data_IF_029455218660
#
_entry.id   IF_029455218660
#
_cell.length_a   1.000
_cell.length_b   1.000
_cell.length_c   1.000
_cell.angle_alpha   90.00
_cell.angle_beta   90.00
_cell.angle_gamma   90.00
#
_symmetry.space_group_name_H-M   'P 1'
#
loop_
_entity.id
_entity.type
_entity.pdbx_description
1 polymer ?
#
# COMPACT_ATOMS: atom_id res chain seq x y z
N UNK A 1 27.80 -17.99 29.01
CA UNK A 1 26.65 -19.38 29.92
C UNK A 1 24.94 -18.22 30.26
N UNK A 2 24.40 -19.53 30.39
CA UNK A 2 23.12 -19.03 30.63
C UNK A 2 22.00 -18.12 29.92
N UNK A 3 20.91 -19.05 28.79
CA UNK A 3 19.84 -17.93 28.51
C UNK A 3 18.68 -18.53 28.78
N UNK A 4 18.59 -18.07 30.08
CA UNK A 4 16.86 -18.03 30.65
C UNK A 4 16.27 -16.98 31.70
N UNK A 5 15.32 -16.30 30.92
CA UNK A 5 14.10 -15.72 31.63
C UNK A 5 13.62 -14.82 31.02
N UNK A 6 12.90 -15.57 29.93
CA UNK A 6 11.38 -14.72 29.10
C UNK A 6 10.03 -14.98 29.98
N UNK A 7 9.50 -14.19 30.67
CA UNK A 7 8.14 -14.71 31.22
C UNK A 7 7.25 -14.80 30.44
N UNK A 8 6.64 -15.79 30.24
CA UNK A 8 5.03 -16.31 29.47
C UNK A 8 3.47 -15.64 29.67
N UNK A 9 3.56 -15.24 29.18
CA UNK A 9 1.66 -14.49 28.72
C UNK A 9 1.18 -15.54 30.01
N UNK A 10 0.58 -14.75 31.03
CA UNK A 10 -0.49 -14.82 31.96
C UNK A 10 -1.57 -14.96 30.88
N UNK A 11 -2.73 -16.33 30.81
CA UNK A 11 -3.97 -16.34 30.71
C UNK A 11 -4.94 -15.62 30.94
N UNK A 12 -5.99 -15.08 30.77
CA UNK A 12 -7.10 -14.28 31.13
C UNK A 12 -7.67 -14.91 31.60
N UNK A 13 -8.32 -15.14 33.01
CA UNK A 13 -9.38 -15.89 34.16
C UNK A 13 -10.73 -14.98 33.80
N UNK A 14 -11.54 -15.55 33.18
CA UNK A 14 -13.16 -15.18 33.22
C UNK A 14 -13.60 -14.42 34.71
N UNK A 15 -14.44 -13.55 34.26
CA UNK A 15 -15.56 -12.55 35.38
C UNK A 15 -16.07 -13.36 35.50
N UNK A 16 -16.23 -13.34 37.13
CA UNK A 16 -17.20 -14.05 38.04
C UNK A 16 -18.48 -13.28 38.34
N UNK A 17 -19.76 -13.00 38.39
CA UNK A 17 -20.66 -12.89 39.10
C UNK A 17 -20.76 -13.10 40.28
N UNK A 18 -21.07 -12.33 41.35
CA UNK A 18 -21.37 -12.16 42.82
C UNK A 18 -22.76 -12.25 42.88
N UNK A 19 -23.41 -13.90 43.40
CA UNK A 19 -24.56 -13.91 44.42
C UNK A 19 -24.61 -14.40 45.36
N UNK A 20 -25.32 -13.86 46.34
CA UNK A 20 -25.36 -14.31 48.15
C UNK A 20 -26.11 -15.62 47.98
N UNK A 21 -25.58 -16.24 49.14
CA UNK A 21 -25.77 -17.12 50.20
C UNK A 21 -27.41 -17.75 50.07
N UNK A 22 -27.50 -19.41 50.05
CA UNK A 22 -27.93 -20.07 51.19
C UNK A 22 -28.04 -21.74 51.03
N UNK A 23 -27.16 -22.23 51.96
CA UNK A 23 -27.36 -23.75 52.96
C UNK A 23 -27.91 -25.04 52.30
N UNK A 24 -26.65 -25.70 52.41
CA UNK A 24 -26.84 -27.11 53.05
C UNK A 24 -27.33 -28.31 52.69
N UNK A 25 -26.51 -29.10 51.83
CA UNK A 25 -26.40 -30.72 52.55
C UNK A 25 -25.76 -31.78 51.68
N UNK A 26 -24.94 -32.71 52.19
CA UNK A 26 -24.35 -33.70 51.20
C UNK A 26 -24.94 -34.68 51.42
N UNK A 27 -25.09 -36.31 51.16
CA UNK A 27 -23.82 -36.56 50.37
C UNK A 27 -24.20 -37.76 48.83
N UNK A 28 -22.97 -37.79 48.31
CA UNK A 28 -22.30 -38.86 48.05
C UNK A 28 -22.74 -40.47 47.80
N UNK A 29 -22.48 -41.47 47.23
CA UNK A 29 -21.67 -41.07 45.79
C UNK A 29 -22.18 -42.29 44.62
N UNK A 30 -21.15 -42.46 43.43
CA UNK A 30 -20.16 -43.66 43.24
C UNK A 30 -21.07 -44.25 41.78
N UNK A 31 -19.76 -44.23 40.98
CA UNK A 31 -19.38 -45.22 39.49
C UNK A 31 -20.59 -44.87 38.22
N UNK A 32 -20.10 -45.26 37.16
CA UNK A 32 -19.04 -45.56 36.78
C UNK A 32 -18.99 -45.16 35.27
N UNK A 33 -17.59 -45.58 34.26
CA UNK A 33 -17.64 -46.38 33.12
C UNK A 33 -18.67 -46.62 32.38
N UNK A 34 -18.82 -46.45 31.07
CA UNK A 34 -17.76 -46.99 29.79
C UNK A 34 -18.71 -46.79 28.70
N UNK A 35 -18.17 -46.32 27.62
CA UNK A 35 -17.89 -46.37 25.92
C UNK A 35 -19.00 -47.25 25.68
N UNK A 36 -19.39 -47.00 24.42
CA UNK A 36 -19.25 -46.28 23.34
C UNK A 36 -19.98 -46.77 21.97
N UNK A 37 -20.27 -46.17 20.38
CA UNK A 37 -20.65 -46.91 19.65
C UNK A 37 -22.01 -45.94 19.14
N UNK A 38 -22.25 -44.97 18.67
CA UNK A 38 -22.74 -45.44 16.65
C UNK A 38 -23.80 -46.49 17.03
N UNK A 39 -25.19 -45.78 16.63
CA UNK A 39 -25.22 -46.23 14.93
C UNK A 39 -26.96 -45.54 14.75
N UNK A 40 -27.09 -44.97 13.38
CA UNK A 40 -28.07 -45.18 12.71
C UNK A 40 -29.44 -44.38 13.50
N UNK A 41 -30.52 -43.57 12.43
CA UNK A 41 -31.54 -43.10 12.69
C UNK A 41 -32.38 -44.07 12.53
N UNK A 42 -33.85 -44.48 12.03
CA UNK A 42 -34.39 -43.18 12.12
C UNK A 42 -35.80 -43.14 12.71
N UNK A 43 -37.08 -41.72 13.14
CA UNK A 43 -38.08 -42.10 12.72
C UNK A 43 -39.46 -42.10 14.12
N UNK A 44 -40.07 -40.64 14.13
CA UNK A 44 -41.10 -40.78 14.82
C UNK A 44 -41.79 -40.73 15.68
N UNK A 45 -42.21 -39.35 16.38
CA UNK A 45 -42.96 -39.31 17.48
C UNK A 45 -43.52 -39.93 18.23
N UNK A 46 -44.03 -39.46 19.14
CA UNK A 46 -45.38 -39.64 20.01
C UNK A 46 -45.90 -38.08 21.05
N UNK A 47 -46.92 -37.26 20.73
CA UNK A 47 -48.59 -37.30 21.50
C UNK A 47 -48.03 -36.12 22.20
N UNK A 48 -48.74 -35.46 21.70
CA UNK A 48 -50.40 -34.52 23.04
C UNK A 48 -50.02 -33.90 23.94
N UNK A 49 -50.43 -33.01 24.42
CA UNK A 49 -51.39 -32.70 24.72
C UNK A 49 -52.16 -31.41 24.40
N UNK A 50 -53.48 -31.53 24.29
CA UNK A 50 -54.66 -30.84 23.75
C UNK A 50 -55.52 -30.24 25.40
N UNK A 51 -55.27 -28.90 25.44
CA UNK A 51 -56.66 -28.40 25.65
C UNK A 51 -56.80 -27.09 24.81
N UNK A 52 -58.05 -27.16 24.86
CA UNK A 52 -59.22 -26.40 23.96
C UNK A 52 -59.84 -24.65 24.90
N UNK A 53 -60.01 -23.69 23.90
CA UNK A 53 -60.73 -22.63 23.56
C UNK A 53 -60.36 -21.74 23.80
N UNK A 54 -60.22 -20.36 23.26
CA UNK A 54 -61.89 -20.45 22.08
C UNK A 54 -61.70 -19.32 21.17
N UNK A 55 -62.66 -19.29 19.89
CA UNK A 55 -61.99 -18.41 18.95
C UNK A 55 -62.72 -16.98 19.46
N UNK A 56 -62.34 -15.80 18.96
CA UNK A 56 -63.10 -14.24 18.78
C UNK A 56 -62.22 -14.10 17.69
N UNK A 57 -62.43 -13.59 16.76
CA UNK A 57 -61.85 -12.56 15.25
C UNK A 57 -62.95 -11.23 15.54
N UNK A 58 -62.16 -10.53 15.29
CA UNK A 58 -63.02 -9.42 14.29
C UNK A 58 -61.57 -8.73 13.20
N UNK A 59 -61.84 -8.71 12.22
CA UNK A 59 -61.36 -8.34 11.06
C UNK A 59 -61.50 -6.75 11.14
N UNK A 60 -59.95 -5.77 10.55
CA UNK A 60 -60.01 -4.66 9.59
C UNK A 60 -59.06 -3.59 9.94
N UNK A 61 -57.68 -3.26 8.75
CA UNK A 61 -57.44 -2.37 8.32
C UNK A 61 -55.73 -2.54 7.55
N UNK A 62 -55.95 -2.16 6.47
CA UNK A 62 -54.85 -2.32 5.38
C UNK A 62 -53.98 -1.06 5.72
N UNK A 63 -52.72 -1.18 6.31
CA UNK A 63 -51.71 -0.33 6.46
C UNK A 63 -51.14 -0.01 5.41
N UNK A 64 -50.57 1.07 4.66
CA UNK A 64 -49.76 1.62 3.54
C UNK A 64 -48.36 1.14 3.59
N UNK A 65 -47.56 0.67 2.67
CA UNK A 65 -46.13 0.33 2.61
C UNK A 65 -45.16 1.44 2.88
N UNK A 66 -44.62 2.16 4.05
CA UNK A 66 -43.78 2.68 4.74
C UNK A 66 -42.40 2.63 4.09
N UNK A 67 -42.22 3.66 3.25
CA UNK A 67 -40.87 3.61 2.62
C UNK A 67 -39.62 3.72 3.63
N UNK A 68 -39.19 2.50 3.90
CA UNK A 68 -37.92 2.20 4.65
C UNK A 68 -36.95 2.64 3.88
N UNK A 69 -36.18 3.54 4.24
CA UNK A 69 -35.21 4.26 4.14
C UNK A 69 -33.86 2.90 4.41
N UNK A 70 -32.63 2.44 3.22
CA UNK A 70 -32.10 1.60 3.54
C UNK A 70 -31.45 1.73 4.89
N UNK A 71 -31.96 1.07 6.02
CA UNK A 71 -31.10 0.52 7.16
C UNK A 71 -29.75 -0.24 6.92
N UNK A 72 -28.55 0.91 7.18
CA UNK A 72 -27.24 0.27 7.21
C UNK A 72 -27.11 -0.92 7.74
N UNK A 73 -26.10 -1.76 7.30
CA UNK A 73 -25.99 -3.29 8.07
C UNK A 73 -25.35 -3.08 9.42
N UNK A 74 -25.46 -3.78 10.41
CA UNK A 74 -24.26 -3.78 11.31
C UNK A 74 -23.57 -3.34 11.24
N UNK A 75 -22.38 -4.44 10.09
CA UNK A 75 -20.97 -4.27 9.36
C UNK A 75 -20.76 -2.52 9.47
N UNK A 76 -21.84 -2.23 8.59
CA UNK A 76 -21.40 -0.67 8.25
C UNK A 76 -21.85 0.52 9.45
N UNK A 77 -22.71 0.07 10.25
CA UNK A 77 -22.65 0.67 11.27
C UNK A 77 -21.50 0.54 11.97
N UNK A 78 -20.93 -0.46 12.25
CA UNK A 78 -19.67 -0.57 13.18
C UNK A 78 -18.55 0.17 12.59
N UNK A 79 -18.22 -0.16 11.37
CA UNK A 79 -17.39 0.61 10.76
C UNK A 79 -17.44 2.40 10.59
N UNK A 80 -18.71 2.88 10.78
CA UNK A 80 -19.07 4.15 10.99
C UNK A 80 -18.73 4.82 12.28
N UNK A 81 -18.94 3.78 13.86
CA UNK A 81 -18.73 4.29 15.11
C UNK A 81 -17.08 3.87 14.84
N UNK A 82 -16.82 3.36 14.05
CA UNK A 82 -15.34 2.88 14.42
C UNK A 82 -14.29 3.72 13.89
N UNK A 83 -14.95 4.69 12.87
CA UNK A 83 -14.52 5.67 11.83
C UNK A 83 -14.52 7.01 12.95
N UNK A 84 -15.96 7.71 13.66
CA UNK A 84 -16.13 8.49 14.36
C UNK A 84 -15.31 8.57 16.01
N UNK A 85 -15.39 7.17 16.28
CA UNK A 85 -14.40 7.13 17.68
C UNK A 85 -12.95 7.14 17.14
N UNK A 86 -12.64 7.30 16.19
CA UNK A 86 -11.20 6.95 15.47
C UNK A 86 -10.83 8.57 15.41
N UNK A 87 -11.78 9.25 14.59
CA UNK A 87 -11.48 10.81 14.60
C UNK A 87 -11.94 11.69 15.57
N UNK A 88 -12.93 11.52 16.84
CA UNK A 88 -12.40 12.62 18.15
C UNK A 88 -11.53 11.77 18.89
N UNK A 89 -11.02 10.85 18.90
CA UNK A 89 -9.74 10.54 19.04
C UNK A 89 -8.44 11.60 18.67
N UNK A 90 -8.44 11.95 17.26
CA UNK A 90 -7.74 12.57 16.13
C UNK A 90 -6.52 13.71 17.40
N UNK A 91 -7.51 14.82 18.34
CA UNK A 91 -6.51 15.45 18.82
C UNK A 91 -5.93 14.96 20.51
N UNK A 92 -6.53 14.02 20.69
CA UNK A 92 -6.18 13.47 22.00
C UNK A 92 -4.65 12.71 21.67
N UNK A 93 -4.65 12.07 20.03
CA UNK A 93 -3.46 10.99 19.78
C UNK A 93 -2.55 12.33 19.60
N UNK A 94 -2.62 13.28 18.94
CA UNK A 94 -1.98 14.78 18.57
C UNK A 94 -1.29 15.20 19.78
N UNK A 95 -2.17 15.52 21.09
CA UNK A 95 -1.55 15.60 22.33
C UNK A 95 -0.63 14.90 22.81
N UNK A 96 -1.18 13.40 23.10
CA UNK A 96 0.03 12.15 23.28
C UNK A 96 1.01 11.99 22.81
N UNK A 97 1.03 12.59 21.12
CA UNK A 97 2.44 12.47 20.65
C UNK A 97 2.96 13.50 21.07
N UNK A 98 2.54 14.88 21.24
CA UNK A 98 3.43 15.78 21.61
C UNK A 98 4.26 15.59 22.94
N UNK A 99 3.17 14.91 23.91
CA UNK A 99 4.02 14.74 25.59
C UNK A 99 4.77 13.64 25.43
N UNK A 100 4.72 12.46 24.49
CA UNK A 100 5.80 11.47 24.08
C UNK A 100 6.86 12.21 23.57
N UNK A 101 6.89 13.18 22.74
CA UNK A 101 7.68 13.49 21.90
C UNK A 101 8.62 14.49 23.21
N UNK A 102 7.84 15.10 24.25
CA UNK A 102 8.87 16.43 24.76
C UNK A 102 9.38 15.24 26.15
N UNK A 103 8.66 14.38 26.57
CA UNK A 103 8.92 13.42 27.37
C UNK A 103 10.37 12.84 27.31
N UNK A 104 10.25 12.02 25.79
CA UNK A 104 11.11 11.74 25.40
C UNK A 104 12.48 12.36 24.61
N UNK A 105 12.56 14.00 24.86
CA UNK A 105 13.22 15.18 24.54
C UNK A 105 13.81 15.55 25.88
N UNK A 106 13.28 15.13 27.20
CA UNK A 106 13.67 15.79 28.64
C UNK A 106 13.84 14.50 28.94
N UNK A 107 13.65 13.10 29.03
CA UNK A 107 14.75 12.21 29.32
C UNK A 107 16.63 12.57 28.63
N UNK A 108 15.72 12.29 27.47
CA UNK A 108 17.41 12.56 27.01
C UNK A 108 18.53 14.05 27.05
N UNK A 109 17.75 14.86 27.86
CA UNK A 109 18.53 15.99 28.18
C UNK A 109 18.83 15.97 29.69
N UNK A 110 17.85 15.08 30.25
CA UNK A 110 19.01 14.25 31.97
C UNK A 110 20.25 13.43 31.64
N UNK A 111 19.79 12.94 30.74
CA UNK A 111 20.63 11.45 30.25
C UNK A 111 22.06 12.26 29.87
N UNK A 112 21.99 13.39 28.95
CA UNK A 112 22.98 13.91 28.49
C UNK A 112 23.89 15.07 29.81
N UNK A 113 23.15 15.96 30.73
CA UNK A 113 23.47 16.44 31.95
C UNK A 113 24.00 15.77 32.70
N UNK A 114 23.30 14.23 33.07
CA UNK A 114 24.41 13.25 33.71
C UNK A 114 25.68 12.97 32.91
N UNK A 115 25.77 12.61 31.83
CA UNK A 115 27.40 12.36 31.09
C UNK A 115 28.23 13.89 31.02
N UNK A 116 27.78 14.92 30.96
CA UNK A 116 28.35 16.21 30.56
C UNK A 116 29.40 16.56 32.12
N UNK A 117 28.29 16.29 32.97
CA UNK A 117 28.88 16.16 34.38
C UNK A 117 30.53 15.31 34.95
N UNK A 118 30.13 14.42 34.33
CA UNK A 118 31.43 13.31 34.26
C UNK A 118 32.31 13.96 33.16
N UNK A 119 31.95 14.67 32.26
CA UNK A 119 33.02 15.02 31.57
C UNK A 119 33.38 14.69 30.72
N UNK A 120 32.83 13.64 29.94
CA UNK A 120 32.70 13.17 28.86
C UNK A 120 32.45 13.52 27.30
N UNK A 121 31.83 14.44 27.32
CA UNK A 121 30.87 15.03 26.27
C UNK A 121 30.83 16.92 25.77
N UNK A 122 31.03 17.57 24.94
CA UNK A 122 31.15 18.40 24.92
C UNK A 122 29.64 19.30 24.40
N UNK A 123 29.00 18.31 23.57
CA UNK A 123 27.60 18.98 23.44
C UNK A 123 26.28 17.63 23.14
N UNK A 124 25.05 17.69 23.35
CA UNK A 124 24.52 17.06 23.59
C UNK A 124 24.54 15.75 22.16
N UNK A 125 24.27 15.00 22.30
CA UNK A 125 23.69 13.83 21.34
C UNK A 125 22.77 14.08 20.60
N UNK A 126 23.02 14.32 18.98
CA UNK A 126 21.76 14.82 18.41
C UNK A 126 20.57 13.66 18.25
N UNK A 127 19.76 14.05 18.48
CA UNK A 127 18.10 13.68 18.47
C UNK A 127 17.80 12.22 18.25
N UNK A 128 18.72 12.16 16.86
CA UNK A 128 18.83 10.80 16.20
C UNK A 128 20.23 11.14 15.64
N UNK A 129 20.95 9.16 16.16
CA UNK A 129 22.45 9.60 15.19
C UNK A 129 22.11 9.95 14.27
N UNK A 130 23.20 10.81 13.50
CA UNK A 130 23.38 11.43 12.29
C UNK A 130 23.22 9.83 11.28
N UNK A 131 22.49 9.83 10.65
CA UNK A 131 22.66 8.98 9.41
C UNK A 131 23.76 9.14 8.90
N UNK A 132 24.74 8.32 9.32
CA UNK A 132 25.81 8.05 8.33
C UNK A 132 25.18 8.05 6.98
N UNK A 133 24.02 8.89 6.04
CA UNK A 133 23.61 8.76 5.10
C UNK A 133 24.09 7.91 3.99
N UNK A 134 24.16 7.03 3.07
CA UNK A 134 24.92 6.70 2.01
C UNK A 134 24.82 7.75 1.20
N UNK A 135 25.40 8.60 0.51
CA UNK A 135 25.16 9.64 -0.45
C UNK A 135 24.26 9.35 -1.57
N UNK A 136 23.46 10.78 -1.13
CA UNK A 136 22.13 10.70 -1.89
C UNK A 136 22.33 10.33 -3.35
N UNK A 137 21.12 8.95 -3.74
CA UNK A 137 21.61 8.75 -5.05
C UNK A 137 21.18 9.84 -6.46
N UNK A 138 21.80 8.85 -7.49
CA UNK A 138 22.25 9.57 -8.85
C UNK A 138 21.08 9.73 -9.25
N UNK A 139 20.54 11.03 -9.92
CA UNK A 139 19.53 10.96 -10.47
C UNK A 139 19.83 10.93 -11.97
N UNK A 140 18.94 10.49 -12.37
CA UNK A 140 18.92 9.64 -14.01
C UNK A 140 18.30 10.59 -14.59
N UNK A 141 18.29 10.56 -16.33
CA UNK A 141 17.71 11.55 -16.99
C UNK A 141 16.00 10.75 -17.27
N UNK A 142 15.57 9.87 -16.49
CA UNK A 142 14.28 9.69 -16.75
C UNK A 142 13.20 10.00 -16.20
N UNK A 143 11.58 10.24 -16.35
CA UNK A 143 10.76 10.58 -15.91
C UNK A 143 9.09 9.53 -15.91
N UNK A 144 8.98 9.31 -14.17
CA UNK A 144 7.56 8.69 -14.18
C UNK A 144 7.31 9.33 -13.77
N UNK A 145 5.39 9.50 -14.44
CA UNK A 145 4.07 10.16 -14.39
C UNK A 145 3.28 9.16 -13.66
N UNK A 146 2.74 9.34 -12.76
CA UNK A 146 1.51 9.13 -12.34
C UNK A 146 0.35 9.31 -13.14
N UNK A 147 -0.28 8.95 -13.93
CA UNK A 147 -1.79 9.24 -14.53
C UNK A 147 -2.95 9.52 -13.42
N UNK A 148 -3.79 10.27 -13.01
CA UNK A 148 -4.32 9.94 -11.55
C UNK A 148 -5.72 10.68 -12.18
N UNK A 149 -5.69 10.79 -13.17
CA UNK A 149 -7.39 11.36 -14.01
C UNK A 149 -7.90 9.75 -13.87
N UNK A 150 -8.21 9.42 -12.78
CA UNK A 150 -9.18 7.93 -12.62
C UNK A 150 -10.21 8.03 -11.33
N UNK A 151 -10.31 9.29 -10.76
CA UNK A 151 -11.06 9.32 -9.60
C UNK A 151 -13.11 8.68 -9.97
N UNK A 152 -13.33 8.84 -10.69
CA UNK A 152 -14.54 8.60 -11.16
C UNK A 152 -14.66 6.57 -11.21
N UNK A 153 -13.47 6.19 -11.73
CA UNK A 153 -13.55 4.61 -11.32
C UNK A 153 -12.87 3.67 -9.65
N UNK A 154 -12.52 4.69 -8.83
CA UNK A 154 -11.91 4.17 -7.72
C UNK A 154 -13.27 4.56 -6.61
N UNK A 155 -13.34 3.58 -5.74
CA UNK A 155 -14.14 3.69 -4.61
C UNK A 155 -12.84 4.66 -3.58
N UNK A 156 -13.27 5.22 -2.73
CA UNK A 156 -12.81 6.64 -1.39
C UNK A 156 -11.49 5.67 -0.55
N UNK A 157 -11.80 4.27 -0.53
CA UNK A 157 -10.63 3.48 -0.09
C UNK A 157 -9.66 2.96 -0.95
N UNK A 158 -10.27 3.05 -2.23
CA UNK A 158 -9.30 3.11 -3.30
C UNK A 158 -8.11 4.32 -3.67
N UNK A 159 -8.77 5.35 -3.41
CA UNK A 159 -8.17 6.16 -3.76
C UNK A 159 -7.40 6.55 -2.83
N UNK A 160 -7.83 6.27 -1.19
CA UNK A 160 -6.81 6.22 0.12
C UNK A 160 -5.28 5.38 -0.34
N UNK A 161 -6.03 4.13 -0.99
CA UNK A 161 -4.46 3.41 -1.33
C UNK A 161 -4.04 3.58 -2.15
N UNK A 162 -3.92 4.41 -3.08
CA UNK A 162 -3.38 4.77 -4.03
C UNK A 162 -2.11 5.90 -4.02
N UNK A 163 -3.33 6.91 -3.15
CA UNK A 163 -2.29 8.38 -2.31
C UNK A 163 -1.14 7.38 -1.32
N UNK A 164 -1.16 6.39 -0.79
CA UNK A 164 -0.68 5.60 0.11
C UNK A 164 0.97 4.63 -1.03
N UNK A 165 0.11 4.42 -2.23
CA UNK A 165 1.05 3.78 -2.94
C UNK A 165 2.00 5.04 -3.92
N UNK A 166 1.73 6.07 -3.76
CA UNK A 166 2.07 7.46 -4.79
C UNK A 166 3.41 7.82 -3.29
N UNK A 167 3.49 7.93 -2.50
CA UNK A 167 3.61 8.28 -0.97
C UNK A 167 5.07 7.54 -0.80
N UNK A 168 4.43 6.36 -1.30
CA UNK A 168 5.45 4.94 -0.59
C UNK A 168 6.11 4.74 -2.39
N UNK A 169 5.88 5.25 -2.94
CA UNK A 169 6.63 5.62 -4.65
C UNK A 169 7.86 6.77 -4.23
N UNK A 170 7.09 7.71 -3.96
CA UNK A 170 8.83 8.85 -3.29
C UNK A 170 9.49 8.36 -2.79
N UNK A 171 8.76 7.27 -1.44
CA UNK A 171 9.99 7.33 -0.60
C UNK A 171 10.96 6.13 -0.90
N UNK A 172 10.37 5.14 -1.80
CA UNK A 172 11.53 4.19 -2.27
C UNK A 172 12.31 4.87 -3.46
N UNK A 173 11.62 6.20 -4.08
CA UNK A 173 12.63 6.94 -5.45
C UNK A 173 13.83 7.45 -4.57
N UNK A 174 13.12 8.07 -3.16
CA UNK A 174 14.39 8.80 -2.57
C UNK A 174 15.40 7.89 -2.42
N UNK A 175 15.65 6.52 -0.90
CA UNK A 175 16.09 5.84 -0.97
C UNK A 175 16.98 5.25 -1.98
N UNK A 176 16.68 4.92 -3.91
CA UNK A 176 16.99 4.19 -4.43
C UNK A 176 18.38 4.70 -4.80
N UNK A 177 19.75 3.92 -5.56
CA UNK A 177 21.01 4.32 -5.30
C UNK A 177 21.10 5.01 -6.99
N UNK A 178 19.62 4.76 -8.31
CA UNK A 178 19.64 5.63 -9.10
C UNK A 178 18.05 6.00 -8.91
N UNK A 179 17.81 7.40 -9.28
CA UNK A 179 16.79 7.96 -9.18
C UNK A 179 15.74 9.01 -9.97
N UNK A 180 14.59 8.22 -10.10
CA UNK A 180 14.13 9.38 -11.36
C UNK A 180 13.37 10.79 -10.88
N UNK A 181 13.30 11.03 -12.01
CA UNK A 181 12.43 12.32 -11.56
C UNK A 181 10.35 12.02 -11.79
N UNK A 182 9.83 12.41 -10.53
CA UNK A 182 8.70 11.96 -10.45
C UNK A 182 7.46 13.05 -10.97
N UNK A 183 6.42 12.56 -11.27
CA UNK A 183 5.42 13.32 -11.75
C UNK A 183 3.78 12.96 -10.88
N UNK A 184 2.86 13.75 -11.19
CA UNK A 184 1.20 13.40 -10.91
C UNK A 184 0.93 14.59 -12.10
N UNK A 185 -0.20 13.98 -12.85
CA UNK A 185 -0.88 14.41 -13.79
C UNK A 185 -2.34 14.29 -12.95
N UNK A 186 -2.93 15.81 -13.75
CA UNK A 186 -4.52 15.85 -13.38
C UNK A 186 -4.16 15.80 -11.46
N UNK A 187 -3.76 16.36 -11.02
CA UNK A 187 -3.40 17.13 -9.64
C UNK A 187 -4.88 17.56 -9.60
N UNK A 188 -5.40 17.33 -8.98
CA UNK A 188 -6.62 17.75 -8.28
C UNK A 188 -7.81 17.20 -7.66
N UNK A 189 -9.27 17.48 -7.60
CA UNK A 189 -10.18 16.41 -6.90
C UNK A 189 -10.12 16.45 -5.52
N UNK A 190 -10.63 14.77 -5.13
CA UNK A 190 -10.35 14.49 -4.34
C UNK A 190 -9.31 14.42 -3.69
N UNK A 191 -8.29 13.83 -4.38
CA UNK A 191 -7.35 13.44 -4.06
C UNK A 191 -6.23 14.51 -3.49
N UNK A 192 -6.11 15.65 -4.42
CA UNK A 192 -5.60 16.85 -3.65
C UNK A 192 -6.10 16.91 -2.48
N UNK A 193 -7.06 17.18 -2.36
CA UNK A 193 -8.11 17.59 -0.58
C UNK A 193 -7.40 16.49 0.29
N UNK A 194 -7.31 15.34 0.08
CA UNK A 194 -6.98 13.84 0.52
C UNK A 194 -5.30 14.00 1.14
N UNK A 195 -4.31 14.97 -0.04
CA UNK A 195 -3.63 15.13 0.51
C UNK A 195 -3.04 16.47 1.09
N UNK A 196 -3.79 18.06 0.88
CA UNK A 196 -4.20 18.55 1.57
C UNK A 196 -4.61 18.15 3.04
N UNK A 197 -5.43 17.44 3.56
CA UNK A 197 -6.41 17.90 5.06
C UNK A 197 -5.52 16.25 5.26
N UNK A 198 -5.48 14.97 5.24
CA UNK A 198 -5.05 14.05 5.92
C UNK A 198 -3.40 13.42 5.88
N UNK A 199 -3.03 14.16 4.85
CA UNK A 199 -1.21 14.25 4.57
C UNK A 199 -1.03 15.31 5.06
N UNK A 200 -1.73 16.62 5.22
CA UNK A 200 -0.91 17.73 6.03
C UNK A 200 -0.02 18.75 5.00
N UNK A 201 -0.57 18.20 3.76
CA UNK A 201 0.37 19.11 2.54
C UNK A 201 1.81 18.75 2.89
N UNK A 202 2.15 17.77 3.28
CA UNK A 202 3.71 17.06 3.43
C UNK A 202 4.22 17.20 2.00
N UNK A 203 3.24 16.78 1.08
CA UNK A 203 4.06 16.80 -0.51
C UNK A 203 4.59 17.82 -1.48
N UNK A 204 3.90 19.46 -0.33
CA UNK A 204 4.77 20.20 -0.52
C UNK A 204 6.57 20.80 -0.55
N UNK A 205 6.60 19.67 0.29
CA UNK A 205 7.98 19.74 0.55
C UNK A 205 8.76 18.48 -0.03
N UNK A 206 8.22 17.55 -0.85
CA UNK A 206 9.37 16.77 -1.91
C UNK A 206 9.96 17.46 -3.05
N UNK A 207 10.35 16.85 -2.75
CA UNK A 207 12.12 16.93 -3.48
C UNK A 207 12.32 15.70 -4.76
N UNK A 208 12.74 16.75 -6.23
CA UNK A 208 12.10 16.12 -7.47
C UNK A 208 10.77 15.35 -7.67
N UNK A 209 9.78 15.73 -7.17
CA UNK A 209 8.51 15.26 -7.37
C UNK A 209 7.29 16.45 -7.69
N UNK A 210 6.94 16.65 -9.08
CA UNK A 210 6.26 17.56 -9.29
C UNK A 210 4.35 17.67 -9.57
N UNK A 211 4.08 17.93 -9.69
CA UNK A 211 2.25 18.10 -9.05
C UNK A 211 2.09 19.16 -10.07
N UNK A 212 1.50 18.36 -11.21
CA UNK A 212 0.72 19.21 -12.13
C UNK A 212 -0.78 18.59 -12.38
N UNK A 213 -1.52 20.05 -12.51
CA UNK A 213 -3.31 20.05 -12.96
C UNK A 213 -3.53 19.83 -14.34
N UNK A 214 -2.85 19.59 -15.31
CA UNK A 214 -2.75 19.35 -16.36
C UNK A 214 -2.73 17.78 -16.77
N UNK A 215 -3.40 17.31 -17.90
CA UNK A 215 -3.48 15.81 -18.48
C UNK A 215 -2.03 15.54 -18.22
N UNK A 216 -2.34 14.19 -18.68
CA UNK A 216 -0.86 13.45 -18.61
C UNK A 216 -0.37 13.29 -20.15
N UNK A 217 -0.89 14.16 -21.03
CA UNK A 217 -0.39 14.24 -21.98
C UNK A 217 0.64 15.16 -22.36
N UNK A 218 0.12 16.52 -21.28
CA UNK A 218 0.56 17.88 -21.56
C UNK A 218 1.65 17.73 -20.19
N UNK A 219 1.40 16.78 -19.04
CA UNK A 219 2.29 17.10 -18.58
C UNK A 219 3.62 16.20 -18.75
N UNK A 220 3.32 14.80 -20.12
CA UNK A 220 4.34 14.40 -20.15
C UNK A 220 5.49 15.12 -20.98
N UNK A 221 4.44 16.10 -21.81
CA UNK A 221 5.69 16.86 -22.56
C UNK A 221 6.27 17.84 -21.78
N UNK A 222 5.99 18.65 -20.75
CA UNK A 222 6.06 18.98 -19.67
C UNK A 222 7.32 18.33 -19.01
N UNK A 223 7.74 17.14 -18.91
CA UNK A 223 8.39 16.31 -18.25
C UNK A 223 10.10 16.49 -19.06
N UNK A 224 9.55 16.73 -20.49
CA UNK A 224 10.94 16.91 -21.27
C UNK A 224 12.27 18.24 -20.77
N UNK A 225 11.15 18.96 -20.15
CA UNK A 225 12.26 20.13 -19.43
C UNK A 225 12.83 19.85 -17.85
N UNK A 226 12.30 18.75 -17.68
CA UNK A 226 12.97 18.46 -16.20
C UNK A 226 14.14 17.81 -16.35
N UNK A 227 14.28 16.69 -17.41
CA UNK A 227 15.46 16.01 -17.48
C UNK A 227 16.76 16.97 -18.13
N UNK A 228 16.10 18.26 -18.64
CA UNK A 228 17.15 19.01 -19.22
C UNK A 228 18.47 19.85 -17.79
N UNK A 229 19.58 20.03 -18.47
CA UNK A 229 20.38 21.19 -17.70
C UNK A 229 21.10 20.33 -16.40
N UNK A 230 21.95 21.17 -15.06
CA UNK A 230 22.40 20.47 -14.31
C UNK A 230 21.76 19.45 -13.48
N UNK A 231 20.46 19.87 -13.07
CA UNK A 231 19.73 18.90 -12.37
C UNK A 231 18.64 18.05 -12.94
N UNK A 232 18.83 17.76 -14.35
CA UNK A 232 18.24 17.34 -14.97
C UNK A 232 18.63 15.44 -15.14
N UNK A 233 19.82 15.42 -14.30
CA UNK A 233 20.04 14.15 -14.15
C UNK A 233 21.76 13.24 -14.77
N UNK A 234 22.12 12.14 -14.38
CA UNK A 234 23.02 11.58 -15.04
C UNK A 234 23.01 10.75 -15.71
N UNK A 235 23.47 9.97 -16.84
CA UNK A 235 23.30 8.75 -17.22
C UNK A 235 24.03 7.82 -16.63
N UNK A 236 23.59 6.67 -15.74
CA UNK A 236 23.83 5.98 -14.75
C UNK A 236 23.20 4.86 -14.40
N UNK A 237 24.01 3.85 -14.16
CA UNK A 237 23.42 2.39 -13.33
C UNK A 237 23.38 1.46 -14.95
N UNK A 238 21.76 0.65 -15.37
CA UNK A 238 21.86 0.22 -16.22
C UNK A 238 21.92 0.90 -17.62
N UNK A 239 21.28 2.06 -17.57
CA UNK A 239 21.47 3.31 -18.65
C UNK A 239 23.16 3.48 -19.07
N UNK A 240 23.74 3.76 -18.35
CA UNK A 240 25.00 3.66 -18.80
C UNK A 240 25.77 2.67 -19.64
N UNK A 241 25.56 1.27 -19.30
CA UNK A 241 25.73 0.04 -19.99
C UNK A 241 25.46 0.30 -21.68
N UNK A 242 23.87 0.73 -21.65
CA UNK A 242 23.38 0.47 -22.71
C UNK A 242 23.56 1.58 -24.08
N UNK A 243 24.23 2.75 -23.60
CA UNK A 243 25.10 3.33 -24.24
C UNK A 243 26.02 3.19 -25.04
N UNK A 244 26.32 1.81 -24.21
CA UNK A 244 28.19 1.36 -24.51
C UNK A 244 27.99 0.10 -25.63
N UNK A 245 27.05 -0.60 -25.42
CA UNK A 245 26.76 -2.02 -25.86
C UNK A 245 25.70 -1.84 -27.26
N UNK A 246 24.93 -0.92 -27.10
CA UNK A 246 24.10 -0.98 -28.58
C UNK A 246 24.04 0.09 -29.52
N UNK A 247 25.29 0.92 -29.46
CA UNK A 247 25.19 2.16 -30.31
C UNK A 247 25.13 2.41 -31.47
N UNK A 248 24.19 2.10 -32.63
CA UNK A 248 24.04 2.31 -33.73
C UNK A 248 23.69 4.06 -33.77
N UNK A 249 23.90 4.77 -35.15
CA UNK A 249 23.68 6.07 -35.23
C UNK A 249 22.37 6.53 -35.15
N UNK A 250 21.36 5.29 -35.59
CA UNK A 250 20.03 6.09 -35.12
C UNK A 250 19.40 5.63 -33.97
N UNK A 251 20.10 5.04 -33.15
CA UNK A 251 19.31 4.89 -31.30
C UNK A 251 20.37 5.73 -30.75
N UNK A 252 21.44 6.04 -31.28
CA UNK A 252 21.98 7.60 -30.63
C UNK A 252 21.38 8.99 -30.66
N UNK A 253 20.48 8.76 -31.82
CA UNK A 253 20.07 9.93 -31.99
C UNK A 253 18.23 9.67 -31.17
N UNK A 254 18.41 8.47 -30.51
CA UNK A 254 16.78 8.20 -30.58
C UNK A 254 17.08 8.45 -28.73
N UNK A 255 17.96 8.01 -28.79
CA UNK A 255 17.95 7.88 -26.95
C UNK A 255 18.40 9.46 -26.80
N UNK A 256 18.90 10.12 -27.60
CA UNK A 256 19.06 12.04 -27.19
C UNK A 256 17.46 12.37 -27.24
N UNK A 257 16.97 12.28 -27.89
CA UNK A 257 15.63 12.78 -28.33
C UNK A 257 14.42 12.23 -27.27
N UNK A 258 14.84 11.01 -26.75
CA UNK A 258 13.93 10.23 -25.77
C UNK A 258 12.52 9.75 -25.98
N UNK A 259 11.70 8.73 -25.45
CA UNK A 259 10.52 8.12 -25.86
C UNK A 259 9.22 8.44 -24.57
N UNK A 260 8.08 9.02 -25.16
CA UNK A 260 7.18 9.28 -24.16
C UNK A 260 5.92 7.59 -24.40
N UNK A 261 6.02 6.75 -23.35
CA UNK A 261 4.98 5.43 -23.02
C UNK A 261 4.37 5.48 -21.92
N UNK A 262 3.27 4.66 -22.31
CA UNK A 262 2.18 4.69 -21.37
C UNK A 262 2.42 2.86 -21.00
N UNK A 263 2.56 2.46 -20.04
CA UNK A 263 2.88 1.67 -19.40
C UNK A 263 1.33 0.84 -19.13
N UNK A 264 1.38 -0.05 -19.57
CA UNK A 264 -0.29 -0.69 -19.47
C UNK A 264 0.18 -2.61 -19.69
N UNK A 265 -0.70 -3.01 -19.32
CA UNK A 265 -0.30 -4.84 -18.94
C UNK A 265 -1.33 -5.38 -20.13
N UNK A 266 -2.09 -4.59 -20.73
CA UNK A 266 -2.72 -5.07 -22.29
C UNK A 266 -1.82 -4.63 -23.55
N UNK A 267 -0.74 -3.81 -23.48
CA UNK A 267 -0.24 -3.32 -24.34
C UNK A 267 0.38 -4.90 -25.16
N UNK A 268 0.32 -4.56 -26.49
CA UNK A 268 1.31 -5.35 -27.44
C UNK A 268 2.70 -5.57 -27.51
N UNK A 269 3.32 -4.06 -26.98
CA UNK A 269 4.63 -3.87 -27.16
C UNK A 269 4.95 -4.43 -25.32
N UNK A 270 6.36 -5.31 -25.40
CA UNK A 270 6.77 -5.45 -24.45
C UNK A 270 8.21 -4.26 -24.43
N UNK A 271 8.06 -3.95 -22.75
CA UNK A 271 9.02 -3.08 -22.52
C UNK A 271 10.68 -3.93 -21.82
N UNK A 272 11.26 -3.44 -23.57
CA UNK A 272 12.65 -4.65 -22.96
C UNK A 272 13.99 -3.74 -22.32
N UNK A 273 14.21 -2.58 -22.48
CA UNK A 273 14.81 -2.03 -21.57
C UNK A 273 14.29 -0.40 -20.99
N UNK A 274 14.71 0.22 -20.04
CA UNK A 274 14.21 1.45 -19.97
C UNK A 274 15.46 2.48 -20.53
N UNK A 275 14.79 4.14 -21.37
CA UNK A 275 15.78 4.54 -22.25
C UNK A 275 16.18 5.91 -21.61
N UNK A 276 17.08 6.31 -21.53
CA UNK A 276 17.51 7.81 -21.55
C UNK A 276 16.56 8.85 -21.73
N UNK A 277 16.38 10.16 -20.99
CA UNK A 277 15.60 11.35 -21.60
C UNK A 277 14.34 11.02 -22.14
N UNK A 278 13.42 9.61 -21.57
CA UNK A 278 12.26 9.41 -21.40
C UNK A 278 11.30 9.31 -20.38
N UNK A 279 9.80 9.41 -20.64
CA UNK A 279 8.90 9.73 -19.68
C UNK A 279 8.14 8.19 -19.89
N UNK A 280 7.86 7.30 -19.05
CA UNK A 280 7.09 6.81 -18.37
C UNK A 280 5.90 6.73 -17.40
N UNK A 281 4.74 6.71 -18.07
CA UNK A 281 3.50 6.84 -17.65
C UNK A 281 2.60 5.74 -17.16
N UNK A 282 2.23 5.88 -15.85
CA UNK A 282 1.70 4.67 -14.89
C UNK A 282 0.31 5.00 -14.99
N UNK A 283 -0.66 4.21 -15.10
CA UNK A 283 -1.92 4.49 -14.69
C UNK A 283 -2.06 4.36 -12.75
N UNK A 284 -2.44 5.99 -12.45
CA UNK A 284 -2.93 5.97 -11.00
C UNK A 284 -4.00 5.63 -10.74
N UNK A 285 -4.49 4.22 -10.38
CA UNK A 285 -5.82 3.30 -10.70
C UNK A 285 -5.16 2.02 -9.68
N UNK A 286 -6.48 1.87 -9.34
CA UNK A 286 -6.99 1.21 -7.80
C UNK A 286 -8.05 0.10 -7.58
N UNK A 287 -7.96 -0.45 -8.56
CA UNK A 287 -9.47 -1.21 -9.27
C UNK A 287 -9.22 -2.77 -9.17
N UNK A 288 -8.22 -3.00 -8.68
CA UNK A 288 -8.08 -4.44 -8.64
C UNK A 288 -8.19 -5.48 -10.46
N UNK A 289 -8.13 -4.73 -11.23
CA UNK A 289 -8.38 -4.69 -12.82
C UNK A 289 -9.42 -5.02 -12.77
N UNK A 290 -11.07 -4.14 -12.17
CA UNK A 290 -11.90 -4.22 -13.02
C UNK A 290 -12.61 -3.72 -14.04
N UNK A 291 -11.27 -2.53 -14.32
CA UNK A 291 -11.60 -1.76 -15.67
C UNK A 291 -10.67 -2.58 -16.54
N UNK A 292 -10.47 -3.70 -16.98
CA UNK A 292 -9.70 -4.11 -17.91
C UNK A 292 -9.32 -3.32 -19.34
N UNK A 293 -8.01 -3.13 -19.29
CA UNK A 293 -7.79 -2.60 -20.83
C UNK A 293 -7.76 -0.17 -20.62
N UNK A 294 -8.36 -0.24 -19.63
CA UNK A 294 -8.79 1.42 -19.31
C UNK A 294 -7.51 2.16 -19.38
N UNK A 295 -6.42 1.68 -19.03
CA UNK A 295 -5.59 2.55 -19.23
C UNK A 295 -4.80 2.44 -20.29
N UNK A 296 -4.60 0.98 -21.43
CA UNK A 296 -4.61 1.23 -22.32
C UNK A 296 -5.43 1.61 -23.61
N UNK A 297 -6.31 1.70 -23.68
CA UNK A 297 -7.39 2.47 -24.11
C UNK A 297 -6.87 3.96 -23.98
N UNK A 298 -7.20 4.49 -22.95
CA UNK A 298 -7.09 6.17 -22.91
C UNK A 298 -5.24 6.30 -23.13
N UNK A 299 -4.22 5.54 -23.30
CA UNK A 299 -3.32 5.95 -24.10
C UNK A 299 -2.87 5.86 -25.82
N UNK A 300 -3.65 5.41 -26.11
CA UNK A 300 -4.02 4.70 -27.32
C UNK A 300 -5.28 5.77 -28.04
N UNK A 301 -6.06 6.36 -27.29
CA UNK A 301 -6.83 7.46 -27.60
C UNK A 301 -6.15 8.94 -27.80
N UNK A 302 -5.54 8.77 -27.26
CA UNK A 302 -4.44 9.66 -27.23
C UNK A 302 -3.14 10.14 -28.08
N UNK A 303 -3.05 8.43 -28.63
CA UNK A 303 -2.35 8.10 -30.09
C UNK A 303 -0.28 8.16 -29.07
N UNK A 304 -0.79 8.11 -27.88
CA UNK A 304 0.57 7.70 -27.12
C UNK A 304 1.04 6.00 -27.61
N UNK A 305 2.59 5.74 -27.76
CA UNK A 305 3.61 4.69 -27.73
C UNK A 305 3.08 4.01 -26.14
N UNK A 306 2.75 2.56 -26.49
CA UNK A 306 2.03 1.39 -24.94
C UNK A 306 3.40 0.60 -25.14
N UNK A 307 3.15 -0.15 -23.84
CA UNK A 307 4.09 -0.74 -23.56
C UNK A 307 3.95 -2.02 -22.06
N UNK A 308 4.13 -3.00 -22.30
CA UNK A 308 3.97 -3.88 -20.88
C UNK A 308 5.00 -4.00 -20.37
N UNK A 309 5.17 -4.61 -19.17
CA UNK A 309 6.36 -5.06 -18.21
C UNK A 309 6.75 -6.46 -18.65
N UNK A 310 7.99 -6.93 -19.25
CA UNK A 310 8.14 -8.22 -18.97
C UNK A 310 7.89 -8.93 -18.53
N UNK A 311 7.42 -9.51 -17.58
CA UNK A 311 6.73 -9.96 -16.93
C UNK A 311 6.14 -11.91 -17.31
N UNK A 312 5.61 -11.56 -17.74
CA UNK A 312 5.38 -13.18 -18.72
C UNK A 312 6.33 -14.03 -19.36
N UNK A 313 7.72 -13.08 -19.53
CA UNK A 313 8.93 -13.53 -19.85
C UNK A 313 9.66 -14.64 -18.49
N UNK A 314 10.03 -14.01 -17.60
CA UNK A 314 10.45 -13.95 -16.51
C UNK A 314 9.78 -14.48 -15.28
N UNK A 315 8.95 -14.61 -15.33
CA UNK A 315 7.15 -15.04 -14.07
C UNK A 315 6.75 -16.11 -14.51
N UNK A 316 6.73 -17.01 -14.11
CA UNK A 316 5.82 -18.23 -14.12
C UNK A 316 4.62 -18.08 -12.96
N UNK A 317 3.57 -17.23 -13.44
CA UNK A 317 2.31 -17.12 -12.32
C UNK A 317 1.30 -18.00 -12.15
N UNK A 318 0.82 -18.14 -11.83
CA UNK A 318 -0.86 -18.86 -11.71
C UNK A 318 -1.89 -17.53 -11.69
N UNK A 319 -1.14 -15.94 -11.09
CA UNK A 319 -1.87 -15.08 -10.55
C UNK A 319 -1.76 -14.41 -11.78
N UNK A 320 -2.32 -13.23 -11.86
CA UNK A 320 -3.10 -11.88 -12.40
C UNK A 320 -1.81 -11.31 -12.45
N UNK A 321 -1.23 -10.68 -13.83
CA UNK A 321 -0.06 -10.28 -14.48
C UNK A 321 -0.16 -8.85 -14.14
N UNK A 322 -1.39 -8.11 -13.60
CA UNK A 322 -1.38 -6.86 -13.43
C UNK A 322 -0.82 -6.39 -11.84
N UNK A 323 0.10 -5.41 -12.17
CA UNK A 323 0.55 -4.86 -10.86
C UNK A 323 0.05 -3.92 -9.88
N UNK A 324 0.18 -3.56 -8.99
CA UNK A 324 -0.26 -2.15 -8.40
C UNK A 324 0.75 -1.01 -8.84
N UNK A 325 0.71 0.12 -8.53
CA UNK A 325 1.14 1.57 -8.79
C UNK A 325 2.77 1.68 -8.33
N UNK A 326 2.59 0.99 -7.16
CA UNK A 326 4.12 1.18 -6.43
C UNK A 326 4.92 0.53 -7.13
N UNK A 327 4.31 -1.12 -6.97
CA UNK A 327 5.62 -2.09 -7.72
C UNK A 327 5.99 -1.70 -8.96
N UNK A 328 5.13 -1.32 -10.30
CA UNK A 328 5.49 -0.77 -11.07
C UNK A 328 6.62 0.01 -10.93
N UNK A 329 6.70 1.18 -10.26
CA UNK A 329 8.05 2.10 -10.00
C UNK A 329 9.11 1.17 -9.38
N UNK A 330 8.51 0.85 -8.25
CA UNK A 330 9.54 0.05 -7.74
C UNK A 330 10.43 -1.02 -8.48
N UNK A 331 9.77 -2.01 -9.41
CA UNK A 331 10.32 -2.75 -10.33
C UNK A 331 11.76 -1.47 -10.98
N UNK A 332 10.55 -1.14 -11.87
CA UNK A 332 11.70 0.02 -12.48
C UNK A 332 12.99 0.32 -11.82
N UNK A 333 13.01 1.08 -10.78
CA UNK A 333 13.93 1.58 -9.77
C UNK A 333 15.04 0.42 -9.97
N UNK A 334 14.07 -1.16 -9.45
CA UNK A 334 15.06 -2.68 -8.81
C UNK A 334 16.00 -2.41 -10.55
N UNK A 335 15.45 -2.13 -11.61
CA UNK A 335 15.88 -2.49 -12.97
C UNK A 335 17.31 -1.53 -13.59
N UNK A 336 17.22 -0.09 -12.77
CA UNK A 336 17.82 0.36 -12.87
C UNK A 336 19.17 0.27 -12.09
N UNK A 337 19.13 -0.75 -11.41
CA UNK A 337 20.16 -1.24 -10.63
C UNK A 337 21.19 -2.18 -10.82
N UNK A 338 19.81 -3.22 -11.78
CA UNK A 338 20.31 -4.67 -11.78
C UNK A 338 21.23 -5.17 -13.02
N UNK A 339 20.18 -3.85 -14.11
CA UNK A 339 19.94 -4.60 -15.72
C UNK A 339 19.26 -5.87 -15.86
N UNK A 340 18.44 -5.82 -15.39
CA UNK A 340 17.76 -6.94 -15.01
C UNK A 340 16.32 -7.54 -14.72
N UNK A 341 15.31 -7.46 -15.37
CA UNK A 341 14.15 -7.59 -15.21
C UNK A 341 13.31 -8.43 -14.49
N UNK A 342 14.11 -10.30 -14.19
CA UNK A 342 13.78 -11.02 -13.73
C UNK A 342 14.42 -10.64 -12.14
N UNK A 343 15.27 -10.02 -11.62
CA UNK A 343 15.94 -9.64 -10.52
C UNK A 343 15.25 -8.89 -10.01
N UNK A 344 14.89 -7.77 -10.84
CA UNK A 344 13.82 -6.51 -10.31
C UNK A 344 12.33 -7.01 -9.89
N UNK A 345 11.60 -7.97 -11.03
CA UNK A 345 10.80 -8.49 -10.74
C UNK A 345 10.75 -9.46 -9.09
N UNK A 346 11.74 -10.16 -8.92
CA UNK A 346 11.77 -11.15 -7.27
C UNK A 346 12.18 -10.50 -6.30
N UNK A 347 12.83 -9.03 -6.52
CA UNK A 347 12.75 -8.28 -5.50
C UNK A 347 11.68 -7.51 -4.49
N UNK A 348 10.88 -7.20 -5.85
CA UNK A 348 9.70 -6.69 -5.49
C UNK A 348 8.44 -7.23 -5.30
N UNK A 349 8.34 -8.37 -5.99
CA UNK A 349 7.24 -9.29 -5.83
C UNK A 349 6.98 -10.06 -4.66
N UNK A 350 6.51 -10.14 -3.94
CA UNK A 350 5.90 -10.93 -2.72
C UNK A 350 6.47 -12.65 -3.09
N UNK A 351 7.35 -13.24 -2.42
CA UNK A 351 7.36 -14.29 -2.62
C UNK A 351 5.81 -15.58 -2.76
N UNK A 352 5.50 -15.40 -2.16
CA UNK A 352 3.79 -16.15 -1.76
C UNK A 352 3.09 -16.02 -3.54
N UNK A 353 3.70 -14.94 -4.08
CA UNK A 353 3.10 -14.96 -5.92
C UNK A 353 3.65 -16.28 -6.60
N UNK A 354 4.40 -16.89 -5.77
CA UNK A 354 5.04 -18.31 -6.72
C UNK A 354 6.38 -18.10 -8.04
N UNK A 355 6.47 -16.42 -7.92
CA UNK A 355 7.72 -16.24 -8.72
C UNK A 355 8.88 -17.15 -8.87
N UNK A 356 9.03 -18.75 -9.67
CA UNK A 356 10.02 -18.97 -10.32
C UNK A 356 10.67 -18.57 -11.25
N UNK A 357 11.55 -18.40 -11.72
CA UNK A 357 12.09 -18.20 -13.00
C UNK A 357 12.13 -19.08 -14.18
N UNK A 358 11.42 -18.53 -15.27
CA UNK A 358 11.56 -19.20 -16.38
C UNK A 358 13.04 -19.58 -16.77
N UNK A 359 13.28 -20.91 -16.62
CA UNK A 359 14.33 -20.81 -17.18
C UNK A 359 14.69 -21.04 -18.54
N UNK A 360 15.58 -20.91 -19.40
CA UNK A 360 15.49 -21.36 -20.95
C UNK A 360 15.05 -21.84 -21.88
N UNK A 361 14.83 -23.34 -20.91
CA UNK A 361 14.52 -23.94 -22.79
C UNK A 361 12.76 -24.09 -22.50
N UNK A 362 12.17 -23.45 -21.85
CA UNK A 362 10.66 -23.18 -21.62
C UNK A 362 9.53 -22.23 -22.91
N UNK A 363 10.65 -22.47 -23.99
CA UNK A 363 10.38 -20.75 -24.40
C UNK A 363 9.29 -21.23 -25.46
N UNK A 364 8.25 -22.34 -25.57
CA UNK A 364 7.64 -23.02 -26.31
C UNK A 364 6.21 -23.74 -25.88
N UNK A 365 5.25 -23.23 -26.46
CA UNK A 365 4.00 -23.81 -25.77
C UNK A 365 3.30 -22.73 -24.60
N UNK A 366 1.96 -21.54 -25.16
CA UNK A 366 1.14 -21.56 -23.84
C UNK A 366 -0.07 -21.31 -24.81
N UNK A 367 -0.97 -22.45 -24.75
CA UNK A 367 -1.97 -22.22 -24.95
C UNK A 367 -3.15 -21.69 -23.89
N UNK A 368 -4.21 -20.94 -24.18
CA UNK A 368 -5.03 -20.35 -23.14
C UNK A 368 -5.90 -21.73 -22.59
N UNK A 369 -6.02 -21.17 -21.05
CA UNK A 369 -6.80 -21.58 -20.17
C UNK A 369 -7.18 -20.71 -19.35
N UNK A 370 -8.32 -19.96 -19.48
CA UNK A 370 -9.09 -18.62 -18.38
C UNK A 370 -9.51 -19.67 -17.24
N UNK A 371 -9.00 -19.80 -15.30
CA UNK A 371 -9.50 -20.07 -14.93
C UNK A 371 -10.23 -18.80 -13.30
N UNK A 372 -10.74 -18.26 -13.57
CA UNK A 372 -11.32 -17.49 -12.17
C UNK A 372 -11.35 -18.28 -10.90
N UNK A 373 -10.03 -17.90 -10.17
CA UNK A 373 -10.53 -17.54 -8.55
C UNK A 373 -9.77 -16.28 -7.52
N UNK A 374 -11.36 -16.45 -7.22
CA UNK A 374 -11.12 -15.07 -6.30
C UNK A 374 -9.79 -15.01 -5.39
N UNK A 375 -9.30 -13.89 -5.33
CA UNK A 375 -7.99 -13.11 -4.17
C UNK A 375 -8.77 -12.55 -3.50
N UNK A 376 -9.48 -12.66 -2.22
CA UNK A 376 -9.69 -12.34 -0.94
C UNK A 376 -8.09 -11.67 -0.13
N UNK A 377 -7.83 -10.42 -0.80
CA UNK A 377 -6.89 -9.38 0.25
C UNK A 377 -7.88 -9.09 1.34
N UNK A 378 -7.40 -9.88 2.68
CA UNK A 378 -8.28 -9.07 3.54
C UNK A 378 -6.93 -7.75 3.37
N UNK A 379 -7.60 -6.55 3.79
CA UNK A 379 -7.28 -5.29 4.30
C UNK A 379 -7.67 -4.87 5.47
N UNK A 380 -6.48 -5.77 6.70
CA UNK A 380 -6.33 -6.12 8.15
C UNK A 380 -6.06 -4.69 8.64
N UNK A 381 -6.87 -3.36 8.22
CA UNK A 381 -6.53 -2.23 9.71
C UNK A 381 -5.40 -1.51 9.41
N UNK A 382 -4.99 -0.59 8.79
CA UNK A 382 -4.07 0.20 8.50
C UNK A 382 -4.71 1.62 8.82
N UNK A 383 -5.03 1.78 10.42
CA UNK A 383 -4.35 2.76 10.40
C UNK A 383 -2.96 3.21 11.24
N UNK A 384 -2.18 2.14 11.61
CA UNK A 384 -1.02 2.27 12.11
C UNK A 384 0.19 2.53 10.89
N UNK A 385 -0.01 1.94 10.03
CA UNK A 385 1.49 2.23 8.89
C UNK A 385 1.04 3.63 8.14
N UNK A 386 -0.48 3.75 7.84
CA UNK A 386 -0.57 5.08 7.50
C UNK A 386 0.19 6.50 9.04
N UNK A 387 0.48 5.75 10.02
CA UNK A 387 1.16 6.98 11.20
C UNK A 387 2.48 6.45 10.47
N UNK A 388 3.18 5.10 10.34
CA UNK A 388 4.56 5.03 9.95
C UNK A 388 5.20 5.43 8.84
N UNK A 389 4.08 5.45 7.96
CA UNK A 389 4.34 6.11 6.38
C UNK A 389 4.66 7.64 6.95
N UNK A 390 3.21 8.35 7.22
CA UNK A 390 3.06 9.81 7.58
C UNK A 390 4.60 9.99 8.72
N UNK A 391 5.09 9.02 10.00
CA UNK A 391 6.10 9.31 10.99
C UNK A 391 7.68 9.30 10.13
N UNK A 392 7.60 8.33 9.18
CA UNK A 392 8.96 8.39 7.57
C UNK A 392 8.71 9.86 7.08
N UNK A 393 8.07 10.15 6.65
CA UNK A 393 8.58 11.45 6.04
C UNK A 393 8.29 12.99 6.43
N UNK A 394 7.28 12.72 7.92
CA UNK A 394 7.03 14.27 8.60
C UNK A 394 8.95 14.60 9.33
N UNK A 395 9.26 13.37 9.85
CA UNK A 395 10.72 13.55 10.63
C UNK A 395 11.73 13.69 9.69
N UNK A 396 11.47 14.12 8.11
CA UNK A 396 13.08 14.52 7.47
C UNK A 396 12.71 16.16 6.82
N UNK A 397 11.45 16.77 7.30
CA UNK A 397 11.35 17.98 6.29
C UNK A 397 11.17 19.07 7.27
N UNK A 398 11.97 18.99 8.32
CA UNK A 398 12.51 19.77 9.71
C UNK A 398 13.63 20.13 9.89
N UNK A 399 14.76 19.88 8.89
CA UNK A 399 15.72 19.95 9.35
C UNK A 399 16.69 20.66 8.24
N UNK A 400 16.07 22.11 7.90
CA UNK A 400 16.84 23.43 7.63
C UNK A 400 16.29 24.49 7.91
N UNK A 401 16.26 25.13 9.02
CA UNK A 401 16.92 26.37 9.18
C UNK A 401 17.69 26.34 10.71
N UNK A 402 19.03 26.73 10.83
CA UNK A 402 20.20 27.25 11.54
C UNK A 402 19.43 28.32 11.43
N UNK A 403 19.76 29.11 13.07
CA UNK A 403 19.44 30.31 13.56
C UNK A 403 20.66 31.53 12.59
N UNK A 404 20.34 32.68 12.09
CA UNK A 404 21.22 33.24 11.33
C UNK A 404 21.57 34.24 12.34
#
# INVERSE_FOLDING_TARGET
>A
MDPKERPAKLRKLEHTQETEDTNMTDPTPTAGQVEAQNDNAPGTQPLRKLEKEQTDVPQGEPEEPDEAAPKLSKNQLKKQRRWERWESGREDRKVKRKEKIKARKERRRAEWEEHRAEGSISQPPPLRAPRRGDPPGVQVPITVIFDCNFEEYMHDHELKSLGLQITRSYSDNRKAPFRFHLGISSWGGKMKERFDGILAKQYTSWKGFQFCEEDFVKTSEMSKEWMKGPQGGKIAGALAKDSAEHSTAKDEKADEEGEIVYLSAESDNTLERLKPNSTYIIGGLVDKNRHKGLCYKRALDSGMKTAKLPIGEFLQMDSRKVLVTNHVLEIMLKWLEHDDWGKAFIQVLPKRKGGVLKTEEEKGEEGTSDGEEEAAVEEAGDAQSMTAAVEAVCAEGDSDQGPT
#
